data_IF_763922180727
#
_entry.id   IF_763922180727
#
_cell.length_a   1.000
_cell.length_b   1.000
_cell.length_c   1.000
_cell.angle_alpha   90.00
_cell.angle_beta   90.00
_cell.angle_gamma   90.00
#
_symmetry.space_group_name_H-M   'P 1'
#
loop_
_entity.id
_entity.type
_entity.pdbx_description
1 polymer ?
#
# COMPACT_ATOMS: atom_id res chain seq x y z
N UNK A 1 9.65 15.90 0.37
CA UNK A 1 10.21 15.04 -0.72
C UNK A 1 11.11 15.00 -1.01
N UNK A 2 12.03 13.73 -1.33
CA UNK A 2 13.52 13.55 -1.64
C UNK A 2 13.94 13.58 -3.13
N UNK A 3 13.16 14.17 -4.05
CA UNK A 3 13.39 14.40 -4.96
C UNK A 3 13.92 15.58 -6.03
N UNK A 4 13.95 16.70 -4.83
CA UNK A 4 15.26 17.97 -4.66
C UNK A 4 16.09 17.99 -3.90
N UNK A 5 16.20 16.78 -3.09
CA UNK A 5 17.06 16.94 -1.57
C UNK A 5 18.09 16.88 -1.94
N UNK A 6 19.24 17.55 -1.40
CA UNK A 6 21.09 17.53 -1.82
C UNK A 6 21.93 16.24 -0.54
N UNK A 7 20.42 15.53 0.19
CA UNK A 7 21.15 15.04 1.18
C UNK A 7 22.36 13.83 0.52
N UNK A 8 21.63 13.10 -0.69
CA UNK A 8 22.97 12.14 -1.13
C UNK A 8 24.19 12.59 -1.29
N UNK A 9 24.43 14.43 -2.46
CA UNK A 9 25.36 15.02 -2.63
C UNK A 9 26.28 15.41 -1.29
N UNK A 10 25.27 15.69 -0.31
CA UNK A 10 26.11 16.49 0.91
C UNK A 10 26.68 15.59 1.89
N UNK A 11 25.65 14.59 1.65
CA UNK A 11 26.59 13.15 2.31
C UNK A 11 27.93 12.56 1.35
N UNK A 12 27.79 12.61 0.09
CA UNK A 12 29.23 12.17 -0.12
C UNK A 12 30.43 13.37 -0.46
N UNK A 13 30.27 14.21 -0.36
CA UNK A 13 30.79 15.71 -0.46
C UNK A 13 31.71 15.24 1.03
N UNK A 14 30.88 15.23 2.14
CA UNK A 14 31.08 14.98 3.65
C UNK A 14 32.35 14.42 4.14
N UNK A 15 31.62 12.81 3.87
CA UNK A 15 32.37 11.88 3.77
C UNK A 15 33.55 11.29 2.78
N UNK A 16 33.16 11.70 1.40
CA UNK A 16 34.16 10.94 0.24
C UNK A 16 33.32 9.37 -0.01
N UNK A 17 32.18 8.85 0.22
CA UNK A 17 31.64 7.92 -0.15
C UNK A 17 30.73 8.35 -1.33
N UNK A 18 30.35 6.54 -2.07
CA UNK A 18 29.33 7.06 -2.86
C UNK A 18 28.09 6.80 -2.00
N UNK A 19 26.74 7.85 -2.07
CA UNK A 19 25.31 7.44 -1.77
C UNK A 19 24.31 7.77 -2.66
N UNK A 20 23.66 6.70 -2.44
CA UNK A 20 22.51 6.63 -3.26
C UNK A 20 21.56 6.86 -2.67
N UNK A 21 20.42 7.96 -2.88
CA UNK A 21 18.90 8.02 -1.99
C UNK A 21 18.10 7.45 -3.12
N UNK A 22 16.98 6.90 -2.25
CA UNK A 22 15.45 6.72 -3.01
C UNK A 22 14.42 6.67 -2.32
N UNK A 23 13.34 6.46 -2.09
CA UNK A 23 11.83 6.67 -1.48
C UNK A 23 11.92 5.52 -0.80
N UNK A 24 11.50 5.45 0.39
CA UNK A 24 11.06 4.53 1.49
C UNK A 24 10.09 3.31 0.43
N UNK A 25 8.85 3.61 0.06
CA UNK A 25 7.76 2.72 -0.52
C UNK A 25 8.73 2.55 -1.69
N UNK A 26 9.75 3.02 -2.62
CA UNK A 26 10.15 2.25 -3.89
C UNK A 26 11.24 1.52 -3.04
N UNK A 27 12.11 1.48 -2.46
CA UNK A 27 12.88 0.64 -1.33
C UNK A 27 12.16 -0.74 -1.21
N UNK A 28 11.00 -0.49 -0.37
CA UNK A 28 10.17 -1.58 -0.48
C UNK A 28 9.95 -2.57 -1.12
N UNK A 29 9.55 -1.97 -2.28
CA UNK A 29 9.19 -2.43 -3.52
C UNK A 29 10.69 -3.36 -4.16
N UNK A 30 11.68 -2.54 -4.08
CA UNK A 30 13.12 -3.43 -4.39
C UNK A 30 13.12 -4.41 -3.60
N UNK A 31 13.05 -4.35 -2.28
CA UNK A 31 13.65 -5.62 -1.16
C UNK A 31 12.08 -6.76 -1.77
N UNK A 32 11.24 -6.46 -1.80
CA UNK A 32 10.22 -7.35 -2.50
C UNK A 32 10.49 -8.08 -3.90
N UNK A 33 11.07 -6.94 -4.63
CA UNK A 33 11.20 -7.51 -6.08
C UNK A 33 12.75 -8.77 -6.09
N UNK A 34 13.54 -7.71 -5.40
CA UNK A 34 14.92 -8.72 -5.07
C UNK A 34 14.39 -10.00 -5.09
N UNK A 35 14.17 -10.16 -3.57
CA UNK A 35 14.28 -11.64 -2.57
C UNK A 35 12.99 -11.75 -1.57
N UNK A 36 12.22 -11.04 -1.97
CA UNK A 36 10.94 -11.13 -1.09
C UNK A 36 9.50 -11.06 -1.97
N UNK A 37 8.20 -11.01 -2.10
CA UNK A 37 6.96 -12.01 -2.39
C UNK A 37 7.24 -11.22 -3.97
N UNK A 38 7.45 -10.22 -3.91
CA UNK A 38 7.18 -10.17 -5.70
C UNK A 38 8.94 -10.59 -6.78
N UNK A 39 9.66 -11.40 -5.80
CA UNK A 39 10.55 -12.31 -6.85
C UNK A 39 10.13 -12.99 -8.41
N UNK A 40 10.31 -12.43 -9.41
CA UNK A 40 10.54 -13.16 -10.46
C UNK A 40 9.12 -12.95 -10.87
N UNK A 41 8.44 -11.59 -10.49
CA UNK A 41 7.47 -11.18 -11.30
C UNK A 41 7.76 -10.21 -12.19
N UNK A 42 7.09 -9.94 -13.64
CA UNK A 42 7.41 -9.07 -14.48
C UNK A 42 6.79 -7.59 -14.46
N UNK A 43 5.61 -7.50 -13.85
CA UNK A 43 4.77 -6.84 -13.38
C UNK A 43 4.29 -6.31 -11.76
N UNK A 44 4.59 -6.09 -10.95
CA UNK A 44 3.93 -6.13 -9.94
C UNK A 44 4.13 -4.57 -8.86
N UNK A 45 3.43 -4.43 -7.97
CA UNK A 45 3.57 -3.63 -6.82
C UNK A 45 3.41 -3.67 -5.28
N UNK A 46 4.05 -3.19 -4.27
CA UNK A 46 4.19 -3.48 -3.16
C UNK A 46 2.77 -1.75 -2.59
N UNK A 47 2.38 -2.36 -1.64
CA UNK A 47 1.38 -1.08 -1.02
C UNK A 47 1.14 -1.23 0.15
N UNK A 48 1.94 -0.60 0.66
CA UNK A 48 2.28 -0.29 2.26
C UNK A 48 1.38 0.50 3.32
N UNK A 49 0.56 0.04 3.71
CA UNK A 49 0.17 0.81 4.87
C UNK A 49 0.45 1.13 6.04
N UNK A 50 0.95 2.62 6.43
CA UNK A 50 1.17 2.83 7.22
C UNK A 50 0.75 4.20 7.80
N UNK A 51 1.37 5.36 8.50
CA UNK A 51 0.69 6.50 8.72
C UNK A 51 -0.05 6.77 7.64
N UNK A 52 0.38 6.55 6.38
CA UNK A 52 -0.52 7.21 4.85
C UNK A 52 -0.02 6.14 3.83
N UNK A 53 -0.55 5.73 2.61
CA UNK A 53 -0.60 4.58 1.54
C UNK A 53 1.11 4.91 1.35
N UNK A 54 2.10 4.28 1.02
CA UNK A 54 3.15 4.33 0.40
C UNK A 54 3.43 3.35 -0.69
N UNK A 55 4.27 2.81 -0.96
CA UNK A 55 4.78 1.89 -2.31
C UNK A 55 5.47 2.07 -3.56
N UNK A 56 5.23 1.50 -4.08
CA UNK A 56 6.00 1.50 -5.28
C UNK A 56 6.02 0.39 -6.50
N UNK A 57 6.15 0.52 -7.64
CA UNK A 57 5.52 -0.20 -9.02
C UNK A 57 6.75 -0.59 -9.70
N UNK A 58 6.68 -2.28 -10.11
CA UNK A 58 7.43 -2.92 -10.96
C UNK A 58 7.14 -3.06 -12.08
N UNK A 59 7.78 -2.87 -13.10
CA UNK A 59 7.26 -2.83 -14.55
C UNK A 59 8.38 -3.40 -15.39
N UNK A 60 7.72 -4.46 -16.36
CA UNK A 60 9.10 -4.83 -17.05
C UNK A 60 10.35 -5.61 -15.89
N UNK A 61 9.85 -6.26 -15.09
CA UNK A 61 11.14 -6.14 -14.11
C UNK A 61 12.38 -5.07 -13.40
N UNK A 62 11.80 -4.05 -13.63
CA UNK A 62 12.62 -2.52 -13.00
C UNK A 62 11.30 -1.37 -12.29
N UNK A 63 12.09 -1.22 -11.81
CA UNK A 63 11.47 -0.22 -10.76
C UNK A 63 11.19 0.87 -11.59
N UNK A 64 9.44 1.47 -11.47
CA UNK A 64 8.77 2.31 -12.24
C UNK A 64 9.35 3.71 -11.35
N UNK A 65 9.59 4.51 -11.85
CA UNK A 65 9.67 6.37 -11.40
C UNK A 65 8.53 6.75 -11.77
N UNK A 66 8.00 6.81 -13.03
CA UNK A 66 7.67 7.77 -13.75
C UNK A 66 8.56 8.74 -14.01
N UNK A 67 8.10 10.05 -15.17
CA UNK A 67 8.91 11.11 -15.37
C UNK A 67 9.38 12.41 -14.29
N UNK A 68 8.48 12.02 -13.03
CA UNK A 68 8.66 13.35 -12.32
C UNK A 68 8.51 12.63 -10.74
N UNK A 69 9.21 11.22 -11.02
CA UNK A 69 9.55 10.13 -9.45
C UNK A 69 8.44 9.96 -8.56
N UNK A 70 7.01 10.27 -9.03
CA UNK A 70 5.37 10.57 -8.22
C UNK A 70 5.25 8.63 -8.39
N UNK A 71 5.74 7.78 -9.42
CA UNK A 71 4.76 7.04 -9.76
C UNK A 71 5.12 5.95 -8.37
N UNK A 72 4.08 5.16 -7.59
CA UNK A 72 3.99 4.91 -6.66
C UNK A 72 3.51 5.31 -5.70
N UNK A 73 3.59 7.08 -5.30
CA UNK A 73 3.13 7.81 -4.85
C UNK A 73 1.57 7.80 -4.22
N UNK A 74 0.92 6.45 -3.64
CA UNK A 74 -0.43 5.99 -3.68
C UNK A 74 -1.11 7.24 -2.50
N UNK A 75 -0.86 7.64 -1.85
CA UNK A 75 -1.13 8.71 -0.84
C UNK A 75 -1.99 9.95 -1.83
N UNK A 76 -1.39 10.03 -3.30
CA UNK A 76 -2.01 11.35 -3.40
C UNK A 76 -3.41 11.07 -4.32
N UNK A 77 -3.46 9.63 -4.53
CA UNK A 77 -4.96 9.30 -5.23
C UNK A 77 -5.96 9.72 -4.40
N UNK A 78 -6.47 10.57 -5.26
CA UNK A 78 -8.03 10.79 -4.64
C UNK A 78 -8.93 9.66 -4.89
N UNK A 79 -9.57 9.32 -3.69
CA UNK A 79 -10.56 8.08 -3.34
C UNK A 79 -12.05 8.57 -3.57
N UNK A 80 -12.30 10.06 -3.18
CA UNK A 80 -13.25 10.63 -3.35
C UNK A 80 -13.67 11.84 -4.22
N UNK A 81 -14.54 11.81 -5.73
CA UNK A 81 -14.46 12.56 -6.74
C UNK A 81 -15.19 13.32 -6.47
N UNK A 82 -16.40 13.43 -5.68
CA UNK A 82 -17.31 14.13 -5.02
C UNK A 82 -16.73 15.40 -3.78
N UNK A 83 -15.66 15.06 -3.32
CA UNK A 83 -15.23 16.03 -2.21
C UNK A 83 -13.24 16.07 -2.66
N UNK A 84 -12.87 16.67 -3.61
CA UNK A 84 -11.30 17.02 -4.06
C UNK A 84 -10.39 17.58 -2.54
N UNK A 85 -11.45 18.18 -2.31
CA UNK A 85 -10.99 19.83 -1.12
C UNK A 85 -10.61 18.92 0.24
N UNK A 86 -11.42 17.56 0.44
CA UNK A 86 -11.25 17.17 2.11
C UNK A 86 -9.71 16.28 1.69
N UNK A 87 -9.25 16.55 2.64
CA UNK A 87 -8.04 15.96 2.74
C UNK A 87 -8.08 14.12 3.36
N UNK A 88 -9.19 14.03 3.58
CA UNK A 88 -9.55 12.62 3.97
C UNK A 88 -10.32 11.57 2.48
N UNK A 89 -10.66 12.57 1.79
CA UNK A 89 -10.96 12.24 0.08
C UNK A 89 -9.29 11.56 -0.53
N UNK A 90 -8.21 11.39 0.10
CA UNK A 90 -6.78 10.70 -0.90
C UNK A 90 -6.60 9.81 0.04
N UNK A 91 -6.25 8.96 -0.83
CA UNK A 91 -6.01 7.38 -0.03
C UNK A 91 -4.50 7.15 0.97
N UNK A 92 -3.71 8.30 1.11
CA UNK A 92 -3.00 8.23 2.28
C UNK A 92 -3.62 8.80 3.22
N UNK A 93 -4.73 9.08 3.31
CA UNK A 93 -5.77 9.43 4.92
C UNK A 93 -7.00 8.36 5.18
N UNK A 94 -7.36 8.15 4.00
CA UNK A 94 -8.40 7.12 4.21
C UNK A 94 -8.08 5.83 4.57
N UNK A 95 -6.80 5.37 3.99
CA UNK A 95 -6.25 4.27 4.38
C UNK A 95 -5.30 4.09 5.23
N UNK A 96 -4.48 5.20 5.87
CA UNK A 96 -3.37 4.92 6.83
C UNK A 96 -3.77 4.40 7.92
N UNK A 97 -2.73 4.82 9.04
CA UNK A 97 -3.83 3.95 10.19
C UNK A 97 -4.82 4.65 11.14
N UNK A 98 -4.60 6.24 10.76
CA UNK A 98 -5.50 7.14 11.26
C UNK A 98 -6.44 7.00 10.70
N UNK A 99 -6.73 6.64 9.16
CA UNK A 99 -8.32 6.76 8.61
C UNK A 99 -8.64 5.15 8.73
N UNK A 100 -7.77 3.83 9.44
CA UNK A 100 -8.56 2.95 10.05
C UNK A 100 -9.27 2.68 11.12
N UNK A 101 -8.42 3.96 12.06
CA UNK A 101 -8.81 3.92 13.28
C UNK A 101 -10.24 4.63 13.36
N UNK A 102 -10.36 6.15 12.19
CA UNK A 102 -11.48 6.52 12.13
C UNK A 102 -12.72 6.22 11.50
N UNK A 103 -12.64 5.34 10.76
CA UNK A 103 -13.44 4.18 10.24
C UNK A 103 -14.16 3.38 10.96
N UNK A 104 -13.27 3.03 12.56
CA UNK A 104 -13.68 1.73 13.07
C UNK A 104 -14.25 3.19 13.99
N UNK A 105 -14.04 4.35 14.65
CA UNK A 105 -14.79 5.05 15.21
C UNK A 105 -16.29 5.17 15.10
N UNK A 106 -16.23 5.49 13.84
CA UNK A 106 -17.77 5.52 13.68
C UNK A 106 -18.41 4.49 13.27
N UNK A 107 -18.23 3.06 13.49
CA UNK A 107 -18.69 1.99 13.62
C UNK A 107 -19.12 2.11 15.52
N UNK A 108 -18.13 2.32 15.97
CA UNK A 108 -17.92 2.15 17.68
C UNK A 108 -18.98 3.09 18.40
N UNK A 109 -18.81 4.34 18.11
CA UNK A 109 -19.00 6.02 18.93
C UNK A 109 -18.78 6.09 19.40
N UNK A 110 -17.00 5.85 19.44
CA UNK A 110 -15.89 6.26 20.29
C UNK A 110 -15.32 7.31 19.44
N UNK A 111 -13.49 7.66 20.47
CA UNK A 111 -13.29 8.83 19.90
C UNK A 111 -11.81 7.86 19.06
N UNK A 112 -11.80 8.35 17.70
CA UNK A 112 -10.69 7.87 17.33
C UNK A 112 -9.46 7.58 17.94
N UNK A 113 -9.08 8.61 18.59
CA UNK A 113 -7.47 9.06 19.35
C UNK A 113 -7.67 7.47 20.20
N UNK A 114 -8.44 6.94 20.44
CA UNK A 114 -8.49 5.82 21.54
C UNK A 114 -8.01 4.38 20.66
N UNK A 115 -8.19 4.51 19.38
CA UNK A 115 -7.82 3.08 19.13
C UNK A 115 -6.50 3.68 18.23
N UNK A 116 -5.87 2.64 18.03
CA UNK A 116 -4.26 2.25 17.13
C UNK A 116 -4.52 1.05 16.72
N UNK A 117 -3.25 0.67 15.87
CA UNK A 117 -3.71 -0.81 15.32
C UNK A 117 -3.53 -2.04 16.25
N UNK A 118 -3.06 -1.71 17.54
CA UNK A 118 -2.86 -3.10 18.62
C UNK A 118 -4.34 -3.52 18.89
N UNK A 119 -5.33 -2.31 19.85
CA UNK A 119 -6.11 -2.36 20.29
C UNK A 119 -7.20 -2.89 18.99
N UNK A 120 -7.71 -2.16 17.67
CA UNK A 120 -7.98 -2.36 16.85
C UNK A 120 -8.34 -3.95 16.24
N UNK A 121 -7.16 -4.66 16.33
CA UNK A 121 -7.21 -5.78 15.88
C UNK A 121 -6.96 -6.91 17.04
N UNK A 122 -6.52 -6.20 18.50
CA UNK A 122 -7.11 -7.27 19.52
C UNK A 122 -8.69 -7.06 19.30
N UNK A 123 -9.74 -6.44 19.62
CA UNK A 123 -11.14 -6.50 19.31
C UNK A 123 -11.75 -7.02 18.19
N UNK A 124 -11.01 -6.74 16.90
CA UNK A 124 -11.33 -7.48 15.78
C UNK A 124 -11.37 -8.99 15.77
N UNK A 125 -10.05 -9.52 16.66
CA UNK A 125 -9.84 -11.34 17.02
C UNK A 125 -10.68 -11.34 18.07
N UNK A 126 -11.35 -11.06 19.61
CA UNK A 126 -12.31 -11.23 19.95
C UNK A 126 -13.56 -11.30 19.37
N UNK A 127 -13.85 -10.92 17.86
CA UNK A 127 -15.18 -10.96 17.72
C UNK A 127 -15.78 -9.88 17.79
N UNK A 128 -15.58 -8.51 18.24
CA UNK A 128 -16.35 -7.25 18.39
C UNK A 128 -16.64 -6.89 16.93
N UNK A 129 -18.37 -7.09 17.10
CA UNK A 129 -19.19 -6.45 15.44
C UNK A 129 -18.91 -5.60 14.87
N UNK A 130 -18.55 -4.56 15.96
CA UNK A 130 -18.53 -3.05 15.48
C UNK A 130 -17.54 -2.83 15.12
N UNK A 131 -16.12 -3.20 15.74
CA UNK A 131 -15.03 -2.92 15.28
C UNK A 131 -14.50 -3.74 14.05
N UNK A 132 -15.38 -4.80 13.96
CA UNK A 132 -15.33 -6.29 12.41
C UNK A 132 -16.38 -5.21 11.05
N UNK A 133 -17.29 -4.93 11.23
CA UNK A 133 -17.80 -3.56 10.45
C UNK A 133 -16.59 -2.32 10.35
N UNK A 134 -16.41 -1.98 11.12
CA UNK A 134 -15.04 -0.93 10.84
C UNK A 134 -13.72 -1.07 9.62
N UNK A 135 -13.39 -2.83 10.11
CA UNK A 135 -12.82 -3.33 9.34
C UNK A 135 -13.13 -3.50 7.75
N UNK A 136 -14.21 -4.22 7.96
CA UNK A 136 -15.19 -4.27 6.69
C UNK A 136 -15.35 -3.18 5.37
N UNK A 137 -15.58 -2.24 6.04
CA UNK A 137 -15.78 -0.48 5.48
C UNK A 137 -14.08 -0.53 4.88
N UNK A 138 -12.93 -0.78 5.75
CA UNK A 138 -12.38 -0.30 5.23
C UNK A 138 -11.66 -0.98 4.11
N UNK A 139 -11.39 -2.88 4.48
CA UNK A 139 -11.02 -3.31 3.16
C UNK A 139 -11.96 -2.94 2.45
N UNK A 140 -13.01 -2.63 2.36
CA UNK A 140 -13.48 -2.62 0.98
C UNK A 140 -13.33 -1.23 0.01
N UNK A 141 -12.98 -0.15 0.72
CA UNK A 141 -11.83 1.34 0.22
C UNK A 141 -10.78 0.55 -0.36
N UNK A 142 -9.91 -0.18 0.48
CA UNK A 142 -9.04 -0.94 -0.34
C UNK A 142 -9.14 -1.52 -1.65
N UNK A 143 -9.92 -2.48 -1.18
CA UNK A 143 -9.94 -3.19 -2.08
C UNK A 143 -10.42 -2.38 -3.65
N UNK A 144 -11.20 -1.17 -3.56
CA UNK A 144 -11.38 -0.80 -4.65
C UNK A 144 -10.24 -0.06 -5.35
N UNK A 145 -9.47 0.32 -4.75
CA UNK A 145 -7.99 0.93 -5.07
C UNK A 145 -7.19 -0.19 -5.58
N UNK A 146 -6.70 -1.44 -4.96
CA UNK A 146 -6.26 -2.66 -5.36
C UNK A 146 -6.90 -2.55 -6.90
N UNK A 147 -8.08 -2.94 -6.80
CA UNK A 147 -8.67 -3.43 -8.01
C UNK A 147 -8.39 -2.85 -9.46
N UNK A 148 -8.63 -0.96 -8.98
CA UNK A 148 -8.19 -0.31 -10.06
C UNK A 148 -6.56 -0.05 -10.23
N UNK A 149 -5.27 -0.21 -9.16
CA UNK A 149 -4.31 -0.30 -9.51
C UNK A 149 -3.82 -1.60 -10.73
N UNK A 150 -4.72 -2.76 -10.53
CA UNK A 150 -4.35 -3.80 -11.52
C UNK A 150 -5.17 -3.26 -12.58
N UNK A 151 -6.56 -2.77 -12.58
CA UNK A 151 -6.10 -2.99 -14.00
C UNK A 151 -5.66 -1.60 -14.89
N UNK A 152 -4.68 -0.68 -14.14
CA UNK A 152 -4.08 0.64 -14.99
C UNK A 152 -2.85 -0.35 -15.33
N UNK A 153 -2.60 -1.30 -14.74
CA UNK A 153 -1.10 -1.94 -14.44
C UNK A 153 -0.95 -2.94 -15.09
N UNK A 154 -2.31 -4.08 -15.21
CA UNK A 154 -2.11 -5.50 -15.41
C UNK A 154 -0.48 -6.14 -14.89
N UNK A 155 -1.22 -6.60 -12.91
CA UNK A 155 -0.21 -6.58 -12.52
C UNK A 155 0.01 -8.05 -12.06
N UNK A 156 1.19 -9.01 -11.87
CA UNK A 156 1.04 -10.45 -11.90
C UNK A 156 0.84 -10.36 -10.25
N UNK A 157 1.25 -9.60 -9.12
CA UNK A 157 1.08 -9.29 -7.85
C UNK A 157 0.82 -8.38 -7.37
N UNK A 158 0.11 -7.87 -6.29
CA UNK A 158 0.05 -7.08 -5.47
C UNK A 158 0.66 -7.31 -3.99
N UNK A 159 1.71 -6.84 -3.48
CA UNK A 159 1.94 -7.19 -1.54
C UNK A 159 1.96 -6.25 -1.06
N UNK A 160 1.24 -6.68 -0.24
CA UNK A 160 0.56 -5.83 0.75
C UNK A 160 1.88 -5.60 2.40
N UNK A 161 2.11 -4.43 2.11
CA UNK A 161 2.90 -4.21 3.47
C UNK A 161 2.53 -3.09 4.23
N UNK A 162 3.73 -3.13 5.55
CA UNK A 162 3.52 -2.24 6.45
C UNK A 162 2.82 -3.07 7.85
N UNK A 163 2.61 -2.25 9.19
CA UNK A 163 2.75 -2.63 10.43
C UNK A 163 1.18 -3.50 10.44
N UNK A 164 0.38 -3.01 9.92
CA UNK A 164 -1.29 -3.50 10.07
C UNK A 164 -1.13 -4.69 9.34
N UNK A 165 -0.46 -5.09 7.92
CA UNK A 165 -0.65 -5.48 6.87
C UNK A 165 -0.21 -7.56 7.47
N UNK A 166 0.37 -7.80 8.85
CA UNK A 166 0.79 -8.81 9.80
C UNK A 166 -0.16 -9.35 10.57
N UNK A 167 -1.66 -8.70 10.25
CA UNK A 167 -2.88 -9.19 10.89
C UNK A 167 -3.64 -10.10 10.21
N UNK A 168 -3.46 -11.28 9.81
CA UNK A 168 -4.34 -12.08 9.46
C UNK A 168 -5.68 -12.18 9.52
N UNK A 169 -6.55 -11.50 9.65
CA UNK A 169 -8.09 -10.69 9.92
C UNK A 169 -7.82 -9.84 9.09
N UNK A 170 -7.35 -8.77 8.70
CA UNK A 170 -6.95 -7.82 7.81
C UNK A 170 -6.93 -8.48 6.10
N UNK A 171 -6.19 -9.09 6.31
CA UNK A 171 -6.23 -10.30 4.93
C UNK A 171 -7.31 -10.98 4.46
N UNK A 172 -8.04 -11.75 5.50
CA UNK A 172 -9.30 -12.30 5.10
C UNK A 172 -10.52 -11.77 4.66
N UNK A 173 -10.50 -9.99 5.38
CA UNK A 173 -11.43 -9.14 4.87
C UNK A 173 -11.28 -8.43 3.84
N UNK A 174 -9.80 -8.17 3.63
CA UNK A 174 -9.35 -7.59 2.36
C UNK A 174 -9.80 -8.69 0.99
N UNK A 175 -9.54 -9.68 1.50
CA UNK A 175 -9.30 -11.01 0.08
C UNK A 175 -11.58 -11.11 -0.07
N UNK A 176 -11.82 -11.15 1.05
CA UNK A 176 -13.61 -11.12 0.76
C UNK A 176 -14.04 -9.37 0.16
N UNK A 177 -13.45 -8.74 0.50
CA UNK A 177 -13.72 -7.04 -0.30
C UNK A 177 -13.28 -6.75 -1.65
N UNK A 178 -12.19 -7.87 -1.96
CA UNK A 178 -11.94 -8.44 -3.06
C UNK A 178 -12.73 -8.99 -4.25
N UNK A 179 -13.14 -10.22 -4.06
CA UNK A 179 -14.24 -11.33 -4.11
C UNK A 179 -15.39 -10.28 -4.27
N UNK A 180 -16.10 -9.61 -3.40
CA UNK A 180 -17.32 -9.35 -3.59
C UNK A 180 -17.25 -7.72 -4.76
N UNK A 181 -16.10 -7.08 -4.58
CA UNK A 181 -15.70 -6.11 -5.94
C UNK A 181 -15.67 -6.66 -7.04
N UNK A 182 -15.23 -7.84 -7.20
CA UNK A 182 -15.11 -8.39 -8.65
C UNK A 182 -16.59 -8.95 -9.02
N UNK A 183 -17.38 -10.42 -7.83
CA UNK A 183 -18.61 -10.26 -8.27
C UNK A 183 -19.37 -8.47 -8.69
N UNK A 184 -19.28 -7.97 -7.88
CA UNK A 184 -20.04 -6.44 -8.40
C UNK A 184 -20.01 -5.69 -9.56
N UNK A 185 -18.86 -6.10 -10.53
CA UNK A 185 -18.52 -5.00 -11.06
C UNK A 185 -19.70 -5.57 -12.27
N UNK A 186 -20.37 -4.64 -12.89
CA UNK A 186 -21.15 -5.21 -14.33
C UNK A 186 -20.53 -5.32 -15.34
N UNK A 187 -18.98 -5.05 -15.87
CA UNK A 187 -18.20 -5.22 -16.69
C UNK A 187 -17.65 -6.34 -16.89
N UNK A 188 -17.51 -7.15 -15.92
CA UNK A 188 -16.94 -8.42 -15.78
C UNK A 188 -18.46 -9.06 -16.68
N UNK A 189 -19.43 -8.99 -16.31
CA UNK A 189 -20.75 -9.82 -16.58
C UNK A 189 -20.56 -9.61 -18.44
N UNK A 190 -19.77 -8.57 -18.95
CA UNK A 190 -19.69 -8.39 -20.46
C UNK A 190 -18.42 -8.97 -20.97
N UNK A 191 -17.55 -9.05 -20.20
CA UNK A 191 -16.26 -9.23 -20.23
C UNK A 191 -15.46 -9.65 -19.33
N UNK A 192 -15.39 -11.11 -19.93
CA UNK A 192 -14.85 -11.88 -18.61
C UNK A 192 -13.16 -12.40 -18.56
N UNK A 193 -12.53 -10.96 -19.13
CA UNK A 193 -10.87 -10.87 -19.52
C UNK A 193 -10.18 -9.83 -18.14
N UNK A 194 -11.11 -9.64 -17.61
CA UNK A 194 -10.80 -8.62 -16.52
C UNK A 194 -10.09 -9.36 -15.78
N UNK A 195 -8.85 -9.33 -15.28
CA UNK A 195 -7.70 -10.13 -14.58
C UNK A 195 -8.00 -9.97 -12.64
N UNK A 196 -8.17 -10.75 -12.19
CA UNK A 196 -8.42 -10.64 -10.76
C UNK A 196 -7.41 -10.58 -10.12
N UNK A 197 -6.78 -9.41 -9.70
CA UNK A 197 -6.07 -8.89 -8.60
C UNK A 197 -5.22 -10.20 -7.70
N UNK A 198 -4.36 -10.08 -7.84
CA UNK A 198 -3.66 -11.55 -6.88
C UNK A 198 -2.89 -10.70 -5.57
N UNK A 199 -3.69 -10.75 -4.30
CA UNK A 199 -2.43 -10.11 -3.33
C UNK A 199 -1.64 -11.29 -2.47
N UNK A 200 -0.66 -10.93 -1.77
CA UNK A 200 0.44 -11.44 -1.23
C UNK A 200 0.63 -10.39 0.11
N UNK A 201 1.05 -11.22 0.84
CA UNK A 201 1.92 -10.46 2.39
C UNK A 201 3.00 -9.87 1.76
N UNK A 202 3.97 -8.67 1.88
CA UNK A 202 5.07 -8.45 1.77
C UNK A 202 6.22 -9.40 3.25
N UNK A 203 7.30 -9.88 2.55
CA UNK A 203 7.96 -10.17 3.29
C UNK A 203 9.11 -10.12 4.21
N UNK A 204 9.40 -9.13 3.89
CA UNK A 204 10.44 -7.59 4.79
C UNK A 204 9.73 -6.83 6.09
N UNK A 205 8.53 -6.50 5.55
CA UNK A 205 7.98 -5.59 6.94
C UNK A 205 8.95 -4.45 6.73
N UNK A 206 9.56 -3.71 8.34
CA UNK A 206 10.15 -3.08 9.03
C UNK A 206 11.39 -3.33 7.94
N UNK A 207 12.48 -4.18 7.65
CA UNK A 207 13.40 -4.09 7.06
C UNK A 207 13.53 -4.00 5.51
N UNK A 208 12.52 -3.98 4.71
CA UNK A 208 12.38 -3.63 3.59
C UNK A 208 13.02 -2.39 3.22
N UNK A 209 13.22 -1.40 3.63
CA UNK A 209 13.25 -0.16 3.42
C UNK A 209 15.09 -0.30 3.64
N UNK A 210 16.00 -0.98 4.38
CA UNK A 210 17.22 -1.00 4.42
C UNK A 210 17.27 -1.76 2.98
N UNK A 211 16.54 -2.75 3.16
CA UNK A 211 17.29 -4.16 2.36
C UNK A 211 16.91 -3.89 0.30
N UNK A 212 15.90 -2.90 0.29
CA UNK A 212 15.56 -1.97 -0.75
C UNK A 212 17.00 -0.94 -1.33
N UNK A 213 17.34 -0.11 -0.37
CA UNK A 213 18.20 0.85 -0.18
C UNK A 213 19.74 0.06 -0.57
N UNK A 214 19.83 -0.74 0.18
CA UNK A 214 21.26 -2.17 -0.59
C UNK A 214 20.92 -2.50 -2.02
N UNK A 215 19.85 -2.91 -2.42
CA UNK A 215 19.27 -3.29 -4.19
C UNK A 215 19.75 -2.36 -4.63
N UNK A 216 18.81 -1.06 -4.51
CA UNK A 216 19.38 0.28 -5.10
C UNK A 216 20.97 0.62 -5.60
N UNK A 217 21.21 0.77 -4.37
CA UNK A 217 22.89 1.15 -4.07
C UNK A 217 23.99 0.31 -5.19
N UNK A 218 23.38 -1.16 -5.20
CA UNK A 218 24.03 -2.05 -5.88
C UNK A 218 24.23 -2.20 -7.14
N UNK A 219 22.45 -1.62 -7.79
CA UNK A 219 22.30 -1.80 -8.72
C UNK A 219 22.24 -0.61 -10.17
N UNK A 220 22.70 0.91 -9.04
CA UNK A 220 22.79 2.09 -9.86
C UNK A 220 23.43 2.09 -11.10
#
# INVERSE_FOLDING_TARGET
TLFRSTVGTELSKRYGIQVSVENDGKCAALAEFWRGSLKGCTNGAVVVLGSGVAGGIILNGKLFRGNHFTAGEYSYVCTDAKKPEEMDSYWGMSSGAEGLAKIVAKHTGEDWQTYDGLKIFSLANDGDEKVLAGLKEYTDSLAVQIYNLNIYLDLDIIAIGGGISQQPILHKYLQRSLDEVLENIPLRKISPYVPEPKITNCRFYNDANLIGALYHFMNK
#
